data_IF_638877847646
#
_entry.id   IF_638877847646
#
_cell.length_a   1.000
_cell.length_b   1.000
_cell.length_c   1.000
_cell.angle_alpha   90.00
_cell.angle_beta   90.00
_cell.angle_gamma   90.00
#
_symmetry.space_group_name_H-M   'P 1'
#
loop_
_entity.id
_entity.type
_entity.pdbx_description
1 polymer ?
#
# COMPACT_ATOMS: atom_id res chain seq x y z
N UNK A 1 15.05 3.44 -10.29
CA UNK A 1 13.88 3.44 -9.34
C UNK A 1 13.80 5.22 -9.21
N UNK A 2 12.20 5.44 -9.39
CA UNK A 2 11.55 6.91 -9.27
C UNK A 2 10.93 6.64 -7.73
N UNK A 3 10.56 7.34 -7.19
CA UNK A 3 9.57 7.75 -6.01
C UNK A 3 8.22 9.05 -6.41
N UNK A 4 7.32 8.46 -6.14
CA UNK A 4 6.21 9.65 -7.20
C UNK A 4 4.75 9.23 -6.06
N UNK A 5 4.41 10.71 -5.85
CA UNK A 5 2.92 10.68 -5.82
C UNK A 5 1.60 9.79 -5.89
N UNK A 6 1.00 9.85 -5.34
CA UNK A 6 0.02 8.65 -5.59
C UNK A 6 -0.90 9.23 -6.68
N UNK A 7 -0.89 8.28 -7.67
CA UNK A 7 -2.49 8.30 -8.79
C UNK A 7 -3.24 7.51 -8.90
N UNK A 8 -4.52 7.42 -9.26
CA UNK A 8 -5.09 6.91 -9.83
C UNK A 8 -4.85 5.54 -10.57
N UNK A 9 -4.09 5.75 -11.73
CA UNK A 9 -3.72 4.68 -12.60
C UNK A 9 -2.98 3.44 -11.65
N UNK A 10 -2.13 3.92 -10.19
CA UNK A 10 -1.44 3.09 -9.09
C UNK A 10 -2.43 2.22 -8.59
N UNK A 11 -3.53 2.77 -8.43
CA UNK A 11 -4.53 2.06 -7.43
C UNK A 11 -4.74 0.37 -7.73
N UNK A 12 -4.80 -0.18 -8.51
CA UNK A 12 -4.91 -1.45 -8.28
C UNK A 12 -3.48 -2.37 -8.25
N UNK A 13 -2.40 -1.78 -8.42
CA UNK A 13 -0.83 -2.16 -8.02
C UNK A 13 -0.80 -1.71 -6.80
N UNK A 14 -1.59 -0.50 -6.21
CA UNK A 14 -1.06 -0.94 -4.23
C UNK A 14 -1.68 -1.64 -3.88
N UNK A 15 -3.11 -1.76 -4.34
CA UNK A 15 -3.88 -2.54 -3.33
C UNK A 15 -3.68 -4.03 -3.56
N UNK A 16 -3.30 -4.42 -4.42
CA UNK A 16 -2.58 -5.93 -4.81
C UNK A 16 -1.22 -5.62 -4.53
N UNK A 17 -0.25 -4.59 -3.74
CA UNK A 17 1.36 -5.19 -3.10
C UNK A 17 0.37 -5.35 -1.91
N UNK A 18 -0.21 -4.34 -1.50
CA UNK A 18 -0.63 -4.45 0.26
C UNK A 18 -1.55 -5.94 0.05
N UNK A 19 -2.50 -6.47 -0.33
CA UNK A 19 -3.08 -7.91 -0.04
C UNK A 19 -1.73 -8.88 -0.18
N UNK A 20 -0.87 -9.10 -1.22
CA UNK A 20 0.18 -9.72 -1.37
C UNK A 20 1.43 -9.58 0.35
N UNK A 21 1.49 -8.64 0.44
CA UNK A 21 2.27 -8.78 1.18
C UNK A 21 2.13 -8.97 2.57
N UNK A 22 0.48 -8.95 2.93
CA UNK A 22 0.25 -8.86 4.26
C UNK A 22 -0.29 -10.31 4.29
N UNK A 23 -0.46 -11.14 3.31
CA UNK A 23 -0.42 -12.35 3.29
C UNK A 23 0.45 -12.95 3.48
N UNK A 24 1.69 -13.20 2.71
CA UNK A 24 3.06 -13.72 3.13
C UNK A 24 3.90 -13.10 4.31
N UNK A 25 3.00 -12.23 4.95
CA UNK A 25 3.97 -11.35 6.03
C UNK A 25 3.01 -11.99 7.67
N UNK A 26 1.94 -12.58 7.18
CA UNK A 26 1.05 -13.29 8.42
C UNK A 26 0.08 -14.35 8.20
N UNK A 27 1.34 -15.10 8.03
CA UNK A 27 0.39 -16.54 7.68
C UNK A 27 0.09 -17.67 8.73
N UNK A 28 0.18 -16.88 9.76
CA UNK A 28 -1.07 -17.46 10.76
C UNK A 28 -2.57 -17.32 10.64
N UNK A 29 -3.02 -16.02 9.36
CA UNK A 29 -4.35 -15.49 9.26
C UNK A 29 -4.61 -16.10 8.51
N UNK A 30 -6.18 -16.42 8.41
CA UNK A 30 -6.84 -16.98 7.45
C UNK A 30 -6.74 -15.90 6.14
N UNK A 31 -6.24 -16.90 4.61
CA UNK A 31 -6.08 -15.73 3.93
C UNK A 31 -6.92 -14.44 2.95
N UNK A 32 -8.20 -15.63 3.64
CA UNK A 32 -9.43 -15.06 3.41
C UNK A 32 -9.79 -13.49 4.50
N UNK A 33 -9.25 -13.61 5.42
CA UNK A 33 -9.37 -12.44 5.54
C UNK A 33 -8.65 -11.28 5.58
N UNK A 34 -7.94 -11.13 4.44
CA UNK A 34 -7.56 -10.03 3.83
C UNK A 34 -7.97 -10.35 2.31
N UNK A 35 -8.44 -8.79 2.56
CA UNK A 35 -9.25 -8.37 1.03
C UNK A 35 -9.11 -7.08 0.58
N UNK A 36 -9.07 -6.89 -0.88
CA UNK A 36 -8.82 -6.12 -1.24
C UNK A 36 -8.97 -4.61 -1.29
N UNK A 37 -10.19 -4.58 -1.09
CA UNK A 37 -10.91 -3.54 -0.54
C UNK A 37 -10.05 -2.85 1.16
N UNK A 38 -9.32 -3.81 1.94
CA UNK A 38 -8.93 -3.48 3.07
C UNK A 38 -7.98 -2.28 2.48
N UNK A 39 -7.32 -2.26 1.65
CA UNK A 39 -6.61 -1.12 1.08
C UNK A 39 -7.22 0.46 1.56
N UNK A 40 -8.28 0.46 0.69
CA UNK A 40 -9.28 1.83 0.86
C UNK A 40 -9.62 2.40 1.67
N UNK A 41 -10.00 1.27 3.05
CA UNK A 41 -10.07 1.64 4.50
C UNK A 41 -9.30 2.16 5.01
N UNK A 42 -7.68 1.38 5.00
CA UNK A 42 -7.04 1.44 6.55
C UNK A 42 -5.97 2.31 5.62
N UNK A 43 -6.20 3.14 4.32
CA UNK A 43 -5.37 4.22 3.46
C UNK A 43 -6.29 5.22 3.61
N UNK A 44 -7.20 5.57 3.71
CA UNK A 44 -8.46 6.61 3.49
C UNK A 44 -7.75 8.12 4.25
N UNK A 45 -8.01 8.49 3.23
CA UNK A 45 -7.25 10.35 3.63
C UNK A 45 -6.10 10.48 4.24
N UNK A 46 -5.30 9.34 3.90
CA UNK A 46 -3.83 9.77 4.12
C UNK A 46 -3.05 9.69 2.92
N UNK A 47 -1.71 10.76 2.78
CA UNK A 47 -1.44 11.02 1.95
C UNK A 47 0.04 9.77 1.53
N UNK A 48 -0.25 9.31 0.59
CA UNK A 48 0.33 8.00 -0.44
C UNK A 48 1.31 8.52 -1.18
N UNK A 49 2.27 7.55 -1.10
CA UNK A 49 3.80 8.18 -2.17
C UNK A 49 4.53 6.57 -2.43
N UNK A 50 4.76 6.28 -3.38
CA UNK A 50 4.96 5.26 -4.11
C UNK A 50 5.91 4.84 -4.58
N UNK A 51 7.30 3.79 -4.67
CA UNK A 51 8.30 3.69 -5.69
C UNK A 51 7.82 2.87 -6.85
N UNK A 52 8.61 3.23 -8.02
CA UNK A 52 8.04 2.76 -9.35
C UNK A 52 9.76 2.12 -9.29
N UNK A 53 10.15 1.07 -10.12
CA UNK A 53 11.08 0.05 -10.99
C UNK A 53 10.69 -0.44 -11.80
N UNK A 54 11.30 0.01 -13.16
CA UNK A 54 11.09 -0.54 -14.51
C UNK A 54 9.33 -0.52 -15.19
N UNK A 55 8.69 0.55 -14.10
CA UNK A 55 7.34 0.86 -14.48
C UNK A 55 6.24 -0.15 -13.61
N UNK A 56 7.02 -0.45 -12.72
CA UNK A 56 6.07 -1.74 -11.82
C UNK A 56 6.03 -1.10 -10.27
N UNK A 57 4.96 -0.98 -9.59
CA UNK A 57 5.31 -0.71 -8.18
C UNK A 57 6.09 -1.45 -7.15
N UNK A 58 6.75 -0.68 -7.10
CA UNK A 58 7.98 -1.80 -5.90
C UNK A 58 7.58 -1.80 -4.55
N UNK A 59 6.76 -0.78 -3.72
CA UNK A 59 6.61 -0.27 -2.32
C UNK A 59 6.01 1.15 -2.65
N UNK A 60 5.46 1.63 -1.53
CA UNK A 60 4.25 2.59 -1.29
C UNK A 60 4.67 2.85 0.66
N UNK A 61 4.41 4.38 0.78
CA UNK A 61 4.54 4.32 2.24
C UNK A 61 3.12 5.80 2.18
N UNK A 62 2.39 5.25 3.22
CA UNK A 62 1.37 6.15 3.46
C UNK A 62 0.95 7.13 4.79
N UNK A 63 1.03 8.40 4.74
CA UNK A 63 1.21 8.79 6.27
C UNK A 63 0.03 9.77 6.18
N UNK A 64 -0.53 9.32 7.58
CA UNK A 64 -1.55 10.57 8.28
C UNK A 64 -0.81 11.62 8.07
N UNK A 65 -1.60 12.83 7.69
CA UNK A 65 -0.43 14.05 8.13
C UNK A 65 -0.86 14.85 9.08
N UNK A 66 -2.34 14.74 10.11
CA UNK A 66 -2.32 15.32 10.85
C UNK A 66 -1.35 15.21 12.21
N UNK A 67 -1.00 13.72 12.53
CA UNK A 67 0.05 13.96 13.17
C UNK A 67 1.58 13.16 12.98
N UNK A 68 1.56 13.52 11.43
CA UNK A 68 2.89 12.73 10.50
C UNK A 68 3.27 11.64 11.21
N UNK A 69 2.39 10.65 10.94
CA UNK A 69 2.34 9.45 11.57
C UNK A 69 2.42 8.60 9.97
N UNK A 70 3.02 7.80 10.26
CA UNK A 70 3.70 6.91 9.33
C UNK A 70 2.84 5.91 9.17
N UNK A 71 1.45 5.85 8.84
CA UNK A 71 0.55 4.45 9.06
C UNK A 71 0.84 2.92 7.91
N UNK A 72 1.20 3.26 7.16
CA UNK A 72 1.80 2.21 6.13
C UNK A 72 3.14 1.97 5.59
N UNK A 73 3.63 1.36 5.50
CA UNK A 73 5.38 1.42 4.89
C UNK A 73 5.28 -0.33 3.94
N UNK A 74 5.69 -0.13 3.14
CA UNK A 74 5.38 -1.85 2.45
C UNK A 74 6.72 -1.24 1.44
N UNK A 75 7.66 -2.61 1.37
CA UNK A 75 8.72 -2.23 0.13
C UNK A 75 9.34 -4.04 -0.11
#
# INVERSE_FOLDING_TARGET
>A
MEIKEFSACNLESLRKLYLDSRRDSFPWLKADSFRIEDFDRDSQSERIWLSEVLGNVAGFISIWEPDNFIHHLYV
#
